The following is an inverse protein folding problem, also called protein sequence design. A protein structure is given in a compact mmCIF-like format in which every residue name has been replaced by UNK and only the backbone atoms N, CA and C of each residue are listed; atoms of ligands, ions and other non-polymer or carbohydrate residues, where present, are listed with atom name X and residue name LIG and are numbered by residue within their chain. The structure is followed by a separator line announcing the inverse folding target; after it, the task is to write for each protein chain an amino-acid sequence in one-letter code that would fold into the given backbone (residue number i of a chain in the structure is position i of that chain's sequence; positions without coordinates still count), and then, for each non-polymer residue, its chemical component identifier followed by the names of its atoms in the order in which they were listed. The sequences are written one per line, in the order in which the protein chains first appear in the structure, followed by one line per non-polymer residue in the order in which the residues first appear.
data_IF_681874006780
#
_entry.id   IF_681874006780
#
_cell.length_a   1.000
_cell.length_b   1.000
_cell.length_c   1.000
_cell.angle_alpha   90.00
_cell.angle_beta   90.00
_cell.angle_gamma   90.00
#
_symmetry.space_group_name_H-M   'P 1'
#
loop_
_entity.id
_entity.type
_entity.pdbx_description
1 polymer ?
#
# COMPACT_ATOMS: atom_id res chain seq x y z
N UNK A 1 5.43 -30.15 -0.63
CA UNK A 1 3.87 -29.59 -0.21
C UNK A 1 3.27 -28.38 -0.88
N UNK A 2 2.93 -28.13 -1.70
CA UNK A 2 2.45 -26.89 -2.11
C UNK A 2 2.02 -26.35 -1.09
N UNK A 3 2.01 -24.96 -0.52
CA UNK A 3 0.74 -24.24 -0.01
C UNK A 3 -0.28 -24.30 -0.45
N UNK A 4 -1.30 -24.61 0.74
CA UNK A 4 -2.21 -23.99 -0.33
C UNK A 4 -2.76 -23.02 -0.96
N UNK A 5 -3.49 -23.41 -1.83
CA UNK A 5 -4.01 -22.17 -2.90
C UNK A 5 -4.95 -21.48 -2.12
N UNK A 6 -4.57 -20.42 -1.13
CA UNK A 6 -5.57 -18.81 -0.87
C UNK A 6 -6.32 -18.11 -1.65
N UNK A 7 -7.45 -18.35 -2.09
CA UNK A 7 -7.94 -17.30 -2.85
C UNK A 7 -8.72 -16.19 -2.27
N UNK A 8 -8.34 -15.09 -2.23
CA UNK A 8 -9.02 -13.52 -1.56
C UNK A 8 -9.64 -12.90 -2.86
N UNK A 9 -10.59 -12.66 -2.33
CA UNK A 9 -11.81 -11.61 -3.15
C UNK A 9 -12.21 -10.68 -2.46
N UNK A 10 -11.21 -9.24 -2.58
CA UNK A 10 -11.36 -8.12 -1.66
C UNK A 10 -13.01 -7.48 -2.43
N UNK A 11 -13.35 -6.77 -1.65
CA UNK A 11 -14.70 -5.76 -1.76
C UNK A 11 -16.19 -6.89 -2.48
N UNK A 12 -15.75 -7.61 -2.07
CA UNK A 12 -16.96 -8.86 -2.42
C UNK A 12 -18.10 -8.96 -2.37
N UNK A 13 -18.59 -8.34 -1.39
CA UNK A 13 -19.95 -7.98 -0.55
C UNK A 13 -20.07 -6.66 0.01
N UNK A 14 -19.81 -5.58 -0.24
CA UNK A 14 -19.81 -4.57 0.24
C UNK A 14 -21.59 -4.55 1.48
N UNK A 15 -21.39 -3.55 2.33
CA UNK A 15 -22.48 -3.50 2.70
C UNK A 15 -23.94 -2.60 2.46
N UNK A 16 -23.50 -2.25 0.89
CA UNK A 16 -24.42 -0.93 0.36
C UNK A 16 -25.74 -1.76 -0.52
N UNK A 17 -27.04 -1.05 -0.17
CA UNK A 17 -28.23 -1.34 -0.56
C UNK A 17 -27.62 -1.77 -2.77
N UNK A 18 -27.08 -1.07 -3.27
CA UNK A 18 -26.81 -1.61 -4.39
C UNK A 18 -26.00 -2.75 -4.81
N UNK A 19 -24.82 -2.81 -3.69
CA UNK A 19 -24.14 -4.24 -3.55
C UNK A 19 -25.06 -5.02 -3.45
N UNK A 20 -25.79 -5.05 -2.19
CA UNK A 20 -27.04 -6.14 -2.29
C UNK A 20 -27.61 -6.71 -3.14
N UNK A 21 -28.28 -5.80 -4.01
CA UNK A 21 -29.10 -6.31 -5.28
C UNK A 21 -28.32 -6.89 -6.07
N UNK A 22 -27.06 -6.04 -6.87
CA UNK A 22 -26.48 -6.62 -7.67
C UNK A 22 -25.90 -8.32 -6.91
N UNK A 23 -25.24 -8.25 -5.61
CA UNK A 23 -25.25 -9.80 -5.46
C UNK A 23 -26.27 -10.89 -5.36
N UNK A 24 -27.58 -10.64 -4.84
CA UNK A 24 -28.65 -10.94 -5.25
C UNK A 24 -29.23 -11.88 -6.73
N UNK A 25 -28.57 -11.09 -7.63
CA UNK A 25 -28.85 -11.30 -9.13
C UNK A 25 -27.51 -11.73 -9.68
N UNK A 26 -26.48 -11.82 -9.29
CA UNK A 26 -25.03 -12.48 -9.74
C UNK A 26 -25.54 -13.83 -10.20
N UNK A 27 -24.67 -14.45 -11.33
CA UNK A 27 -25.09 -15.70 -11.20
C UNK A 27 -23.66 -16.49 -11.40
N UNK A 28 -22.74 -16.87 -9.75
CA UNK A 28 -21.57 -17.48 -10.13
C UNK A 28 -21.12 -18.62 -9.77
N UNK A 29 -21.73 -19.35 -10.84
CA UNK A 29 -22.22 -21.23 -10.82
C UNK A 29 -20.62 -22.06 -10.29
N UNK A 30 -19.40 -21.13 -10.36
CA UNK A 30 -18.45 -22.12 -9.96
C UNK A 30 -18.01 -21.44 -9.18
N UNK A 31 -18.15 -20.50 -8.56
CA UNK A 31 -17.95 -19.96 -7.21
C UNK A 31 -19.02 -20.87 -5.83
N UNK A 32 -20.15 -21.06 -6.25
CA UNK A 32 -21.35 -21.92 -5.61
C UNK A 32 -20.89 -23.63 -5.47
N UNK A 33 -20.11 -23.85 -6.57
CA UNK A 33 -19.84 -25.36 -6.75
C UNK A 33 -18.28 -25.60 -6.09
N UNK A 34 -17.38 -24.65 -5.71
CA UNK A 34 -16.04 -24.06 -4.76
C UNK A 34 -16.28 -23.94 -3.11
N UNK A 35 -17.80 -23.16 -2.85
CA UNK A 35 -18.44 -22.77 -1.98
C UNK A 35 -18.63 -24.11 -1.13
N UNK A 36 -19.71 -24.87 -1.67
CA UNK A 36 -20.16 -26.55 -1.33
C UNK A 36 -18.93 -27.52 -0.78
N UNK A 37 -18.01 -27.01 -1.41
CA UNK A 37 -16.28 -28.14 -0.69
C UNK A 37 -16.12 -27.07 0.41
N UNK A 38 -16.28 -26.15 0.39
CA UNK A 38 -15.18 -24.96 1.87
C UNK A 38 -16.11 -25.10 3.10
N UNK A 39 -15.50 -25.34 4.41
CA UNK A 39 -16.30 -25.34 5.43
C UNK A 39 -15.96 -23.98 6.08
N UNK A 40 -17.25 -22.98 6.37
CA UNK A 40 -16.96 -21.41 7.04
C UNK A 40 -15.92 -21.44 8.04
N UNK A 41 -15.04 -20.33 8.37
CA UNK A 41 -14.20 -20.64 9.23
C UNK A 41 -14.67 -19.57 10.01
N UNK A 42 -14.49 -19.06 11.00
CA UNK A 42 -14.43 -17.73 12.45
C UNK A 42 -14.59 -16.57 11.42
N UNK A 43 -15.78 -15.85 11.03
CA UNK A 43 -15.45 -13.82 10.55
C UNK A 43 -14.79 -13.31 11.30
N UNK A 44 -13.34 -13.23 10.69
CA UNK A 44 -12.88 -11.90 10.94
C UNK A 44 -13.09 -10.71 10.59
N UNK A 45 -13.07 -9.30 11.30
CA UNK A 45 -13.49 -8.19 11.36
C UNK A 45 -12.33 -7.24 11.56
N UNK A 46 -12.19 -6.19 11.23
CA UNK A 46 -11.31 -5.23 11.21
C UNK A 46 -12.05 -3.11 11.77
N UNK A 47 -11.53 -2.96 12.70
CA UNK A 47 -12.30 -1.67 12.78
C UNK A 47 -11.63 -0.73 11.54
N UNK A 48 -12.72 0.40 11.85
CA UNK A 48 -12.58 1.16 10.74
C UNK A 48 -11.02 2.00 10.28
N UNK A 49 -10.79 2.26 11.79
CA UNK A 49 -9.80 3.30 11.84
C UNK A 49 -8.08 2.23 11.92
N UNK A 50 -8.18 0.83 11.18
CA UNK A 50 -6.82 0.17 11.35
C UNK A 50 -6.02 0.61 9.94
N UNK A 51 -5.10 0.43 10.00
CA UNK A 51 -4.46 1.56 9.26
C UNK A 51 -4.33 0.27 8.42
N UNK A 52 -4.00 -0.91 8.43
CA UNK A 52 -3.61 -2.01 7.37
C UNK A 52 -5.66 -2.67 7.48
N UNK A 53 -5.81 -2.60 6.09
CA UNK A 53 -6.88 -2.89 6.04
C UNK A 53 -7.47 -4.32 5.94
N UNK A 54 -8.49 -4.89 6.30
CA UNK A 54 -8.59 -7.04 6.76
C UNK A 54 -8.03 -7.94 5.29
N UNK A 55 -8.55 -7.20 4.39
CA UNK A 55 -7.69 -8.08 3.51
C UNK A 55 -6.17 -8.05 2.96
N UNK A 56 -6.06 -6.96 3.44
CA UNK A 56 -4.39 -6.95 3.47
C UNK A 56 -3.50 -8.03 4.40
N UNK A 57 -4.36 -7.66 5.44
CA UNK A 57 -3.82 -8.28 6.96
C UNK A 57 -4.55 -9.73 6.62
N UNK A 58 -5.06 -10.47 5.74
CA UNK A 58 -5.36 -11.67 5.47
C UNK A 58 -4.35 -11.90 4.33
N UNK A 59 -4.13 -11.50 3.38
CA UNK A 59 -3.03 -12.02 2.55
C UNK A 59 -1.50 -12.19 3.33
N UNK A 60 -0.90 -11.35 4.32
CA UNK A 60 -0.13 -11.08 4.55
C UNK A 60 0.35 -12.33 5.98
N UNK A 61 -0.45 -12.86 6.54
CA UNK A 61 -1.60 -13.70 7.83
C UNK A 61 -1.09 -14.99 6.41
N UNK A 62 -1.74 -15.33 5.86
CA UNK A 62 -1.72 -16.43 4.21
C UNK A 62 -0.07 -16.95 3.82
N UNK A 63 0.30 -15.73 3.78
CA UNK A 63 1.99 -15.32 3.14
C UNK A 63 3.11 -15.94 4.77
N UNK A 64 2.12 -15.91 5.66
CA UNK A 64 3.47 -16.47 7.12
C UNK A 64 3.60 -15.03 7.69
N UNK A 65 3.58 -13.96 7.01
CA UNK A 65 4.16 -12.90 7.79
C UNK A 65 3.39 -12.62 9.43
N UNK A 66 4.45 -12.17 10.58
CA UNK A 66 4.31 -11.40 11.60
C UNK A 66 4.14 -10.33 11.38
N UNK A 67 3.00 -9.37 11.46
CA UNK A 67 3.09 -7.58 11.72
C UNK A 67 2.45 -7.46 12.55
N UNK A 68 2.45 -5.80 13.07
CA UNK A 68 1.34 -4.70 13.42
C UNK A 68 0.85 -4.19 13.23
N UNK A 69 0.14 -3.33 13.33
CA UNK A 69 -1.40 -3.13 12.67
C UNK A 69 -0.21 -1.27 11.90
N UNK A 70 -0.30 -1.46 10.24
CA UNK A 70 0.31 -0.09 9.52
C UNK A 70 2.33 -0.71 9.40
N UNK A 71 2.44 -1.61 9.84
CA UNK A 71 4.09 -2.48 9.67
C UNK A 71 3.85 -3.69 8.97
N UNK A 72 3.41 -3.43 8.27
CA UNK A 72 2.92 -5.30 7.43
C UNK A 72 4.17 -4.87 6.27
N UNK A 73 5.67 -5.94 6.39
CA UNK A 73 7.22 -5.80 6.08
C UNK A 73 6.63 -6.08 4.12
N UNK A 74 5.71 -5.48 3.59
CA UNK A 74 5.60 -5.64 2.37
C UNK A 74 6.74 -5.24 1.60
N UNK A 75 7.34 -4.53 1.74
CA UNK A 75 8.95 -3.38 0.95
C UNK A 75 10.07 -4.27 1.26
N UNK A 76 9.69 -4.97 2.44
CA UNK A 76 11.12 -5.69 2.86
C UNK A 76 11.47 -6.72 2.07
N UNK A 77 10.30 -7.53 2.42
CA UNK A 77 10.12 -8.73 1.61
C UNK A 77 10.29 -8.76 -0.05
N UNK A 78 9.55 -7.77 -0.79
CA UNK A 78 10.03 -7.64 -2.36
C UNK A 78 11.50 -7.41 -2.46
N UNK A 79 12.38 -6.53 -1.77
CA UNK A 79 13.62 -5.83 -1.32
C UNK A 79 14.75 -7.06 -1.43
N UNK A 80 13.74 -8.44 -0.42
CA UNK A 80 14.81 -9.57 -0.33
C UNK A 80 14.52 -10.45 -1.44
N UNK A 81 13.27 -10.63 -1.80
CA UNK A 81 12.89 -11.08 -3.67
C UNK A 81 14.03 -10.55 -4.73
N UNK A 82 14.50 -9.37 -4.23
CA UNK A 82 15.16 -8.32 -5.34
C UNK A 82 16.97 -8.74 -4.83
N UNK A 83 17.37 -9.42 -4.10
CA UNK A 83 18.91 -9.40 -3.43
C UNK A 83 18.74 -8.33 -2.66
N UNK A 84 18.32 -7.24 -3.00
CA UNK A 84 18.41 -5.96 -2.02
C UNK A 84 19.10 -5.57 -0.92
N UNK A 85 18.39 -6.45 -0.09
CA UNK A 85 18.73 -6.81 1.39
C UNK A 85 19.59 -7.45 2.13
N UNK A 86 20.47 -7.80 1.18
CA UNK A 86 21.63 -8.54 1.10
C UNK A 86 23.17 -7.11 1.28
N UNK A 87 22.58 -6.32 0.73
CA UNK A 87 23.33 -5.28 1.07
C UNK A 87 23.38 -3.93 2.01
N UNK A 88 21.51 -3.64 1.91
CA UNK A 88 21.66 -2.62 3.14
C UNK A 88 21.08 -3.41 4.46
N UNK A 89 20.39 -4.43 4.40
CA UNK A 89 19.56 -5.55 5.40
C UNK A 89 18.23 -5.51 5.67
N UNK A 90 17.24 -6.12 6.33
CA UNK A 90 16.22 -6.78 6.17
C UNK A 90 15.46 -5.13 7.56
N UNK A 91 15.61 -4.02 7.53
CA UNK A 91 14.62 -3.49 8.02
C UNK A 91 14.99 -2.01 7.69
N UNK A 92 13.59 -1.46 7.80
CA UNK A 92 13.85 -0.14 7.12
C UNK A 92 13.56 0.52 5.70
N UNK A 93 12.79 -0.78 5.46
CA UNK A 93 11.96 -0.54 3.78
C UNK A 93 10.69 0.31 3.20
N UNK A 94 10.52 0.37 2.80
CA UNK A 94 9.56 1.58 2.08
C UNK A 94 8.84 1.30 0.55
N UNK A 95 7.53 1.50 0.21
CA UNK A 95 6.89 1.78 -1.10
C UNK A 95 6.80 3.11 -1.12
N UNK A 96 7.71 3.55 -2.38
CA UNK A 96 7.11 5.12 -2.13
C UNK A 96 6.10 5.37 -3.86
N UNK A 97 5.01 5.75 -3.23
CA UNK A 97 4.23 5.63 -4.46
C UNK A 97 3.55 6.80 -4.77
N UNK A 98 3.91 7.46 -6.22
CA UNK A 98 3.39 9.06 -6.40
C UNK A 98 2.09 9.03 -7.03
N UNK A 99 1.59 9.93 -6.12
CA UNK A 99 -0.21 10.29 -5.80
C UNK A 99 -0.29 11.73 -5.89
N UNK A 100 -1.28 12.24 -6.70
CA UNK A 100 -1.92 13.26 -6.60
C UNK A 100 -2.97 14.04 -5.46
N UNK A 101 -2.50 14.96 -4.86
CA UNK A 101 -3.51 15.65 -3.88
C UNK A 101 -4.30 16.74 -4.17
N UNK A 102 -5.96 16.47 -3.70
CA UNK A 102 -6.52 17.74 -4.23
C UNK A 102 -6.61 18.34 -3.04
N UNK A 103 -6.25 19.99 -3.15
CA UNK A 103 -6.38 20.65 -1.90
C UNK A 103 -7.77 21.32 -2.12
N UNK A 104 -8.84 21.08 -0.92
CA UNK A 104 -10.15 21.36 -1.26
C UNK A 104 -10.30 22.62 -0.10
N UNK A 105 -11.19 23.27 -0.14
CA UNK A 105 -11.08 24.10 1.25
C UNK A 105 -11.13 23.71 2.78
N UNK A 106 -12.01 22.94 2.67
CA UNK A 106 -11.44 22.21 3.79
C UNK A 106 -11.13 20.86 4.43
N UNK A 107 -10.44 20.40 3.29
CA UNK A 107 -9.65 19.21 3.54
C UNK A 107 -8.73 19.05 2.54
N UNK A 108 -7.25 18.41 2.81
CA UNK A 108 -6.70 17.59 1.03
C UNK A 108 -7.81 16.01 0.65
N UNK A 109 -7.32 16.09 -0.40
CA UNK A 109 -8.35 14.80 -0.61
C UNK A 109 -6.85 14.11 -1.55
N UNK A 110 -6.89 12.59 -1.44
CA UNK A 110 -5.51 12.06 -2.39
C UNK A 110 -6.48 11.29 -3.30
N UNK A 111 -6.23 11.35 -4.47
CA UNK A 111 -6.61 10.48 -5.90
C UNK A 111 -6.56 9.25 -5.66
N UNK A 112 -7.17 8.22 -6.14
CA UNK A 112 -6.49 7.14 -6.48
C UNK A 112 -5.17 7.06 -7.19
N UNK A 113 -4.24 6.77 -6.60
CA UNK A 113 -2.91 6.05 -7.24
C UNK A 113 -2.64 5.47 -9.08
N UNK A 114 -3.51 4.38 -8.60
CA UNK A 114 -4.14 3.87 -9.74
C UNK A 114 -4.22 4.71 -10.79
N UNK A 115 -5.22 5.54 -11.30
CA UNK A 115 -5.15 6.51 -12.07
C UNK A 115 -4.55 7.64 -12.96
N UNK A 116 -2.95 7.37 -11.82
CA UNK A 116 -1.77 8.64 -12.31
C UNK A 116 -1.26 7.61 -13.07
N UNK A 117 -1.90 7.75 -14.28
CA UNK A 117 -1.44 7.29 -16.16
C UNK A 117 -0.28 7.73 -16.73
N UNK A 118 1.28 7.49 -15.27
CA UNK A 118 2.29 7.52 -15.86
C UNK A 118 2.51 7.07 -16.93
N UNK A 119 3.56 7.16 -17.77
CA UNK A 119 4.51 6.50 -18.31
C UNK A 119 5.84 5.56 -18.12
N UNK A 120 6.66 4.84 -18.34
CA UNK A 120 7.90 4.67 -17.70
C UNK A 120 8.70 6.19 -17.96
N UNK A 121 9.25 6.67 -18.90
CA UNK A 121 9.65 7.67 -19.07
C UNK A 121 9.69 8.60 -18.09
N UNK A 122 7.88 8.95 -17.90
CA UNK A 122 7.50 9.73 -17.19
C UNK A 122 7.84 8.98 -15.52
N UNK A 123 8.19 7.77 -15.31
CA UNK A 123 8.65 7.66 -13.85
C UNK A 123 9.76 8.10 -13.71
N UNK A 124 10.97 7.05 -14.19
CA UNK A 124 12.29 7.49 -14.80
C UNK A 124 12.66 9.01 -14.58
N UNK A 125 12.31 10.00 -14.94
CA UNK A 125 12.23 11.68 -14.77
C UNK A 125 11.56 12.12 -13.46
N UNK A 126 10.48 11.41 -12.79
CA UNK A 126 10.21 11.70 -11.44
C UNK A 126 11.28 10.91 -10.64
N UNK A 127 12.11 10.03 -10.89
CA UNK A 127 13.00 9.27 -9.68
C UNK A 127 13.90 10.24 -10.00
N UNK A 128 14.75 10.60 -11.05
CA UNK A 128 15.63 11.09 -11.29
C UNK A 128 15.91 12.61 -10.21
N UNK A 129 14.22 12.93 -10.95
CA UNK A 129 14.29 14.94 -9.94
C UNK A 129 14.27 14.24 -8.37
N UNK A 130 13.58 13.53 -7.82
CA UNK A 130 13.26 13.16 -6.37
C UNK A 130 14.64 12.25 -5.58
N UNK A 131 15.78 11.68 -6.05
CA UNK A 131 16.64 11.04 -5.51
C UNK A 131 17.39 12.04 -5.01
N UNK A 132 18.30 13.09 -5.56
CA UNK A 132 18.84 13.67 -4.66
C UNK A 132 18.40 14.38 -3.45
N UNK A 133 16.96 14.76 -3.69
CA UNK A 133 16.29 14.70 -2.65
C UNK A 133 16.06 14.19 -1.22
N UNK A 134 16.25 12.82 -1.46
CA UNK A 134 15.71 11.78 -1.00
C UNK A 134 17.05 11.05 -0.43
N UNK A 135 18.31 11.03 -0.89
CA UNK A 135 19.79 11.29 -0.64
C UNK A 135 20.22 11.87 0.84
N UNK A 136 19.49 12.98 0.58
CA UNK A 136 20.13 13.81 1.25
C UNK A 136 19.24 14.21 3.35
N UNK A 137 18.20 13.12 3.00
CA UNK A 137 17.79 12.39 4.18
C UNK A 137 17.98 11.24 4.36
N UNK A 138 19.30 10.94 3.57
CA UNK A 138 19.95 9.44 4.34
C UNK A 138 19.09 8.60 3.44
N UNK A 139 18.07 8.40 2.70
CA UNK A 139 17.30 7.22 2.41
C UNK A 139 17.82 7.51 0.68
N UNK A 140 17.91 6.07 0.37
CA UNK A 140 18.22 5.48 -0.35
C UNK A 140 16.76 5.17 -1.45
N UNK A 141 16.69 5.81 -2.52
CA UNK A 141 15.66 5.42 -3.47
C UNK A 141 16.10 4.55 -4.83
N UNK A 142 15.60 3.53 -5.00
CA UNK A 142 15.79 2.38 -6.20
C UNK A 142 14.96 2.77 -7.13
N UNK A 143 15.61 2.92 -8.19
CA UNK A 143 15.06 3.11 -9.69
C UNK A 143 14.71 1.52 -10.03
N UNK A 144 14.92 0.40 -9.55
CA UNK A 144 14.40 -0.63 -10.01
C UNK A 144 13.10 -0.98 -8.78
N UNK A 145 11.88 -0.70 -9.54
CA UNK A 145 10.85 -0.93 -8.92
C UNK A 145 9.46 -0.70 -9.90
N UNK A 146 9.66 -2.09 -10.16
CA UNK A 146 8.45 -2.43 -11.32
C UNK A 146 7.90 -4.39 -11.18
N UNK A 147 6.21 -3.97 -10.97
CA UNK A 147 5.94 -4.98 -10.93
C UNK A 147 4.65 -4.71 -12.28
N UNK A 148 3.87 -5.61 -12.85
CA UNK A 148 2.93 -5.20 -13.82
C UNK A 148 1.82 -4.51 -13.44
N UNK A 149 1.37 -4.04 -12.32
CA UNK A 149 -0.18 -3.67 -11.86
C UNK A 149 0.15 -2.44 -10.98
N UNK A 150 1.50 -2.04 -10.54
CA UNK A 150 1.47 -0.63 -9.72
C UNK A 150 2.87 -0.10 -10.05
N UNK A 151 2.75 1.67 -9.74
CA UNK A 151 4.30 2.44 -9.88
C UNK A 151 4.49 2.75 -8.46
N UNK A 152 5.49 2.69 -7.88
CA UNK A 152 6.05 2.09 -6.72
C UNK A 152 7.35 2.65 -7.52
N UNK A 153 7.67 2.92 -5.75
CA UNK A 153 9.67 3.04 -6.23
C UNK A 153 10.08 2.41 -4.41
N UNK A 154 10.52 1.00 -4.42
CA UNK A 154 11.35 1.13 -3.17
C UNK A 154 12.36 1.45 -2.48
N UNK A 155 12.90 2.29 -1.27
CA UNK A 155 12.98 3.59 -0.59
C UNK A 155 13.83 2.05 0.90
N UNK A 156 15.17 2.79 0.97
CA UNK A 156 15.75 2.12 2.44
C UNK A 156 16.22 3.08 2.96
N UNK A 157 15.92 3.18 4.31
CA UNK A 157 16.99 4.22 5.13
C UNK A 157 15.87 4.25 6.52
N UNK A 158 16.55 4.32 7.74
CA UNK A 158 16.18 4.58 9.33
C UNK A 158 15.31 4.97 9.24
N UNK A 159 14.40 5.80 8.89
CA UNK A 159 13.46 6.68 8.97
C UNK A 159 12.50 5.92 9.14
N UNK A 160 12.22 5.23 7.93
CA UNK A 160 10.85 3.66 7.94
C UNK A 160 10.91 2.95 8.66
N UNK A 161 12.02 2.59 9.92
CA UNK A 161 11.87 1.47 10.99
C UNK A 161 11.22 1.60 12.03
N UNK A 162 10.20 0.28 11.80
CA UNK A 162 9.26 0.55 12.74
C UNK A 162 8.24 2.19 12.36
N UNK A 163 8.10 2.45 11.36
CA UNK A 163 7.04 3.66 11.14
C UNK A 163 5.34 2.87 10.70
N UNK A 164 4.87 3.17 11.67
CA UNK A 164 3.75 2.74 10.94
C UNK A 164 2.88 3.14 9.88
N UNK A 165 2.08 3.45 8.52
CA UNK A 165 1.91 3.97 7.62
C UNK A 165 0.44 3.25 7.45
N UNK A 166 -0.62 4.01 7.00
CA UNK A 166 -1.62 3.34 6.32
C UNK A 166 -1.42 3.10 5.35
N UNK A 167 -2.24 1.76 4.62
CA UNK A 167 -2.40 1.17 3.51
C UNK A 167 -2.64 2.66 2.16
N UNK A 168 -2.89 2.47 1.53
CA UNK A 168 -3.27 3.35 0.00
C UNK A 168 -4.62 3.07 -0.12
N UNK A 169 -5.21 1.70 0.25
CA UNK A 169 -6.50 1.22 0.26
C UNK A 169 -7.18 2.04 1.54
N UNK A 170 -6.64 2.82 2.02
CA UNK A 170 -7.31 3.58 3.07
C UNK A 170 -7.35 5.21 3.19
N UNK A 171 -6.53 5.65 2.02
CA UNK A 171 -6.61 7.30 1.98
C UNK A 171 -6.67 7.59 0.70
N UNK A 172 -6.61 6.20 -0.55
CA UNK A 172 -7.27 6.53 -1.87
C UNK A 172 -8.72 6.56 -1.86
N UNK A 173 -9.18 8.31 -2.64
CA UNK A 173 -10.52 8.24 -2.86
C UNK A 173 -10.49 9.16 -1.71
N UNK A 174 -10.08 9.66 -0.30
CA UNK A 174 -10.49 9.98 0.73
C UNK A 174 -9.33 10.90 1.47
N UNK A 175 -10.07 11.67 2.57
CA UNK A 175 -9.40 12.89 2.88
C UNK A 175 -8.01 12.01 3.68
N UNK A 176 -7.02 12.95 4.39
CA UNK A 176 -5.71 12.52 4.21
C UNK A 176 -5.46 12.66 5.59
N UNK A 177 -6.11 13.48 5.93
CA UNK A 177 -5.54 13.73 7.82
C UNK A 177 -5.48 13.27 8.70
N UNK A 178 -6.57 12.28 8.47
CA UNK A 178 -6.90 10.92 9.46
C UNK A 178 -5.84 9.62 9.45
N UNK A 179 -4.96 9.66 8.34
CA UNK A 179 -3.96 8.47 7.85
C UNK A 179 -2.49 9.24 7.40
N UNK A 180 -2.68 10.39 7.82
CA UNK A 180 -0.92 11.03 8.15
C UNK A 180 -0.29 10.33 9.36
N UNK A 181 0.96 9.68 9.39
CA UNK A 181 1.79 9.78 10.39
C UNK A 181 2.01 10.82 10.82
N UNK A 182 1.75 10.78 12.57
CA UNK A 182 1.95 12.46 13.33
C UNK A 182 2.79 11.89 14.30
N UNK A 183 3.63 10.49 14.52
CA UNK A 183 4.79 10.50 15.11
C UNK A 183 5.92 11.67 14.87
N UNK A 184 6.80 11.60 16.00
CA UNK A 184 8.13 12.82 15.64
C UNK A 184 8.84 11.71 14.77
N UNK A 185 9.24 10.51 14.58
CA UNK A 185 9.65 9.72 13.52
C UNK A 185 9.39 10.40 12.29
N UNK A 186 8.50 10.67 11.48
CA UNK A 186 8.10 11.23 10.87
C UNK A 186 7.94 12.40 10.19
N UNK A 187 8.56 13.43 11.32
CA UNK A 187 8.47 14.77 10.87
C UNK A 187 9.86 14.94 9.86
N UNK A 188 10.74 14.08 9.54
CA UNK A 188 11.66 14.64 8.34
C UNK A 188 11.06 13.99 7.07
N UNK A 189 10.39 12.95 7.05
CA UNK A 189 9.20 12.62 5.80
C UNK A 189 8.32 13.46 5.29
N UNK A 190 7.39 14.30 6.64
CA UNK A 190 6.84 15.18 6.04
C UNK A 190 7.21 16.32 5.60
N UNK A 191 8.44 16.88 5.80
CA UNK A 191 9.44 17.73 5.40
C UNK A 191 9.70 17.55 3.52
N UNK A 192 10.08 16.04 3.66
CA UNK A 192 10.38 15.88 2.45
C UNK A 192 9.46 15.51 1.71
N UNK A 193 8.04 14.95 2.05
CA UNK A 193 6.62 15.38 1.34
C UNK A 193 6.69 16.90 0.51
N UNK A 194 6.90 17.73 1.18
CA UNK A 194 6.31 19.08 1.33
C UNK A 194 7.19 19.33 -0.09
N UNK A 195 8.58 19.04 0.13
CA UNK A 195 9.71 19.58 -0.52
C UNK A 195 9.45 18.73 -2.08
N UNK A 196 8.56 17.56 -2.06
CA UNK A 196 8.58 17.32 -3.15
C UNK A 196 6.93 17.43 -3.87
N UNK A 197 5.97 18.30 -3.22
CA UNK A 197 4.92 18.71 -3.87
C UNK A 197 5.22 20.33 -4.61
N UNK A 198 6.19 20.93 -4.01
CA UNK A 198 7.05 22.03 -4.54
C UNK A 198 7.76 21.42 -5.92
N UNK A 199 8.40 20.24 -5.57
CA UNK A 199 9.23 20.26 -7.28
C UNK A 199 8.55 19.92 -8.31
N UNK A 200 7.19 18.58 -7.84
CA UNK A 200 6.60 18.01 -9.05
C UNK A 200 4.96 18.61 -9.43
N UNK A 201 5.03 20.48 -8.46
CA UNK A 201 3.71 20.83 -9.41
C UNK A 201 4.12 21.20 -10.22
#
# INVERSE_FOLDING_TARGET
MQPPSAHLIAFAATRGPQCQRALAQLQLPHLEKILQRLAPTVLQSSVADTLTPLHESLVAQYAGLRFSDGLVPWAAQEAHALGLTALHGMTGWALITPCHWTVHADHVHMDDPAQLSLTAQNQDALWQSMEPYFSEDGITLFAQSHQKNGRYWLAHGAVFRELPTASLDRVAGQKVDSWMPRQVQAKALRRLQNEMQMLLY
#
